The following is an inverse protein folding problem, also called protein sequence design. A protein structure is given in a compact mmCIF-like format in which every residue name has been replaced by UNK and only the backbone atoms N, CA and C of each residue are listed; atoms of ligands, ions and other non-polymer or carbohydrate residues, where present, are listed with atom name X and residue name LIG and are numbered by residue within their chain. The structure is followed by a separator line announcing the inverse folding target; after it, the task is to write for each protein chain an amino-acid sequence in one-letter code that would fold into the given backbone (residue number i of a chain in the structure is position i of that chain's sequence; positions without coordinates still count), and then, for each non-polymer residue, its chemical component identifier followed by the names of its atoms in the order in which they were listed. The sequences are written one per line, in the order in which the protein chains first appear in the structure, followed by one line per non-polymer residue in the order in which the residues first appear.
data_IF_698986764879
#
_entry.id   IF_698986764879
#
_cell.length_a   1.000
_cell.length_b   1.000
_cell.length_c   1.000
_cell.angle_alpha   90.00
_cell.angle_beta   90.00
_cell.angle_gamma   90.00
#
_symmetry.space_group_name_H-M   'P 1'
#
loop_
_entity.id
_entity.type
_entity.pdbx_description
1 polymer ?
#
# COMPACT_ATOMS: atom_id res chain seq x y z
N UNK A 1 -45.64 -5.55 -21.14
CA UNK A 1 -44.76 -6.59 -21.51
C UNK A 1 -43.14 -6.97 -21.33
N UNK A 2 -42.85 -7.82 -20.22
CA UNK A 2 -42.63 -9.15 -20.35
C UNK A 2 -41.31 -8.76 -21.39
N UNK A 3 -40.14 -9.27 -20.66
CA UNK A 3 -39.25 -10.34 -20.24
C UNK A 3 -38.18 -10.82 -18.58
N UNK A 4 -38.65 -11.64 -18.08
CA UNK A 4 -37.36 -11.97 -16.96
C UNK A 4 -36.46 -13.21 -18.13
N UNK A 5 -35.20 -13.37 -18.02
CA UNK A 5 -35.03 -14.39 -17.98
C UNK A 5 -33.22 -14.40 -17.37
N UNK A 6 -33.48 -15.17 -15.95
CA UNK A 6 -32.19 -15.71 -15.29
C UNK A 6 -32.00 -17.32 -15.91
N UNK A 7 -30.49 -17.46 -16.11
CA UNK A 7 -30.38 -19.10 -16.01
C UNK A 7 -28.97 -18.63 -16.13
N UNK A 8 -28.32 -19.58 -14.93
CA UNK A 8 -28.12 -20.64 -14.38
C UNK A 8 -26.77 -20.96 -14.63
N UNK A 9 -25.77 -21.19 -13.49
CA UNK A 9 -24.39 -22.61 -13.05
C UNK A 9 -24.58 -23.46 -13.87
N UNK A 10 -23.03 -24.34 -14.43
CA UNK A 10 -22.86 -25.11 -14.14
C UNK A 10 -21.73 -25.69 -15.14
N UNK A 11 -20.49 -25.75 -14.89
CA UNK A 11 -19.68 -27.18 -15.00
C UNK A 11 -18.61 -26.71 -14.28
N UNK A 12 -18.61 -28.03 -12.95
CA UNK A 12 -17.94 -28.65 -12.72
C UNK A 12 -17.22 -29.78 -13.34
N UNK A 13 -16.22 -29.84 -13.65
CA UNK A 13 -15.37 -31.24 -13.98
C UNK A 13 -14.08 -31.22 -14.26
N UNK A 14 -13.10 -31.64 -13.49
CA UNK A 14 -12.37 -32.39 -14.03
C UNK A 14 -11.11 -32.40 -12.83
N UNK A 15 -11.71 -33.75 -11.58
CA UNK A 15 -10.85 -34.54 -10.86
C UNK A 15 -10.64 -35.94 -11.47
N UNK A 16 -9.69 -36.60 -12.02
CA UNK A 16 -8.92 -37.98 -11.76
C UNK A 16 -8.12 -38.17 -12.63
N UNK A 17 -7.37 -39.06 -12.31
CA UNK A 17 -6.38 -40.17 -12.70
C UNK A 17 -4.66 -39.73 -12.38
N UNK A 18 -3.87 -40.04 -11.63
CA UNK A 18 -2.95 -40.47 -12.11
C UNK A 18 -2.60 -40.95 -10.40
N UNK A 19 -2.99 -42.37 -10.28
CA UNK A 19 -2.42 -42.74 -9.08
C UNK A 19 -2.33 -44.69 -9.40
N UNK A 20 -1.22 -45.29 -9.26
CA UNK A 20 -1.15 -46.91 -9.42
C UNK A 20 0.02 -46.95 -10.22
N UNK A 21 1.60 -47.14 -9.85
CA UNK A 21 1.97 -48.84 -9.84
C UNK A 21 2.93 -48.65 -8.48
N UNK A 22 2.50 -49.73 -7.27
CA UNK A 22 3.26 -49.97 -6.54
C UNK A 22 3.58 -51.84 -6.87
N UNK A 23 4.60 -52.34 -5.99
CA UNK A 23 4.93 -53.74 -5.99
C UNK A 23 5.49 -54.58 -7.28
N UNK A 24 6.22 -55.37 -6.77
CA UNK A 24 7.66 -56.23 -5.70
C UNK A 24 8.07 -56.37 -6.39
N UNK A 25 9.57 -57.46 -5.38
CA UNK A 25 10.32 -58.54 -5.89
C UNK A 25 10.39 -59.47 -6.57
N UNK A 26 11.43 -60.47 -6.50
CA UNK A 26 12.53 -60.38 -5.77
C UNK A 26 14.21 -61.05 -6.38
N UNK A 27 15.19 -61.25 -5.88
CA UNK A 27 16.68 -62.09 -5.75
C UNK A 27 17.61 -61.88 -6.88
N UNK A 28 18.68 -62.10 -6.53
CA UNK A 28 19.54 -62.66 -5.52
C UNK A 28 20.98 -63.23 -5.76
N UNK A 29 21.96 -62.59 -4.97
CA UNK A 29 23.19 -63.45 -4.42
C UNK A 29 24.83 -62.84 -5.22
N UNK A 30 25.19 -62.69 -4.22
CA UNK A 30 26.44 -62.75 -3.85
C UNK A 30 27.93 -61.43 -3.73
N UNK A 31 28.55 -61.58 -3.54
CA UNK A 31 29.44 -61.70 -1.50
C UNK A 31 30.47 -61.05 -1.82
N UNK A 32 31.14 -61.10 -0.75
CA UNK A 32 32.08 -61.04 0.12
C UNK A 32 32.76 -58.95 -0.02
N UNK A 33 33.02 -58.68 1.16
CA UNK A 33 33.83 -58.48 2.00
C UNK A 33 34.18 -57.24 3.24
N UNK A 34 34.82 -58.10 4.37
CA UNK A 34 35.06 -57.65 5.49
C UNK A 34 34.96 -55.95 6.07
N UNK A 35 34.94 -56.36 8.10
CA UNK A 35 34.57 -55.53 8.49
C UNK A 35 35.89 -54.69 8.82
N UNK A 36 36.16 -53.67 8.97
CA UNK A 36 36.94 -53.02 10.11
C UNK A 36 36.19 -51.38 10.46
N UNK A 37 36.35 -51.57 11.73
CA UNK A 37 36.01 -50.22 12.48
C UNK A 37 37.09 -48.93 12.26
N UNK A 38 36.35 -48.12 12.15
CA UNK A 38 37.01 -46.85 12.24
C UNK A 38 36.08 -45.68 12.55
N UNK A 39 35.80 -45.40 13.60
CA UNK A 39 35.66 -44.07 14.86
C UNK A 39 34.65 -43.39 14.09
N UNK A 40 33.58 -43.45 14.87
CA UNK A 40 32.55 -42.13 14.96
C UNK A 40 33.77 -40.86 15.02
N UNK A 41 33.42 -40.11 13.88
CA UNK A 41 34.09 -38.65 13.79
C UNK A 41 32.15 -38.20 13.93
N UNK A 42 31.39 -38.51 14.33
CA UNK A 42 29.82 -37.78 14.24
C UNK A 42 30.50 -36.67 14.18
N UNK A 43 30.08 -35.54 12.86
CA UNK A 43 30.78 -34.59 12.94
C UNK A 43 29.05 -33.64 13.18
N UNK A 44 28.91 -33.45 14.21
CA UNK A 44 27.44 -32.93 15.07
C UNK A 44 28.25 -31.53 15.47
N UNK A 45 28.16 -31.26 14.00
CA UNK A 45 27.91 -29.72 13.65
C UNK A 45 26.40 -29.17 13.72
N UNK A 46 25.39 -28.96 15.17
CA UNK A 46 24.42 -28.64 15.39
C UNK A 46 24.45 -27.68 14.75
N UNK A 47 22.92 -27.73 13.91
CA UNK A 47 22.41 -26.29 13.25
C UNK A 47 22.79 -24.82 14.05
N UNK A 48 23.96 -24.47 13.38
CA UNK A 48 24.10 -22.97 14.47
C UNK A 48 22.16 -22.48 14.20
N UNK A 49 21.85 -21.93 15.88
CA UNK A 49 20.80 -21.32 15.69
C UNK A 49 21.03 -19.91 14.88
N UNK A 50 20.56 -20.18 13.73
CA UNK A 50 20.49 -19.22 12.59
C UNK A 50 19.46 -18.22 13.40
N UNK A 51 19.87 -16.96 14.16
CA UNK A 51 19.06 -15.64 14.41
C UNK A 51 17.90 -15.29 13.48
N UNK A 52 16.52 -15.63 13.78
CA UNK A 52 15.91 -15.26 12.66
C UNK A 52 16.53 -13.67 11.84
N UNK A 53 15.94 -13.71 10.25
CA UNK A 53 16.84 -12.65 10.18
C UNK A 53 16.67 -11.33 10.77
N UNK A 54 16.90 -10.13 10.45
CA UNK A 54 16.54 -9.11 11.03
C UNK A 54 15.13 -8.45 10.45
N UNK A 55 14.03 -8.03 10.83
CA UNK A 55 12.87 -7.39 10.37
C UNK A 55 12.80 -6.72 9.02
N UNK A 56 12.80 -6.70 7.91
CA UNK A 56 12.73 -5.80 7.19
C UNK A 56 12.69 -4.60 8.15
N UNK A 57 13.51 -3.47 7.07
CA UNK A 57 13.40 -1.95 7.11
C UNK A 57 11.53 -1.31 6.84
N UNK A 58 11.43 -0.63 7.94
CA UNK A 58 10.34 0.35 7.61
C UNK A 58 10.57 1.83 7.73
N UNK A 59 9.67 2.67 6.75
CA UNK A 59 10.02 3.76 6.90
C UNK A 59 9.22 4.66 7.91
N UNK A 60 10.04 5.44 9.00
CA UNK A 60 9.64 6.59 9.65
C UNK A 60 8.14 7.63 8.90
N UNK A 61 6.96 7.33 8.28
CA UNK A 61 6.34 7.84 7.46
C UNK A 61 5.52 8.74 8.26
N UNK A 62 5.14 8.31 9.53
CA UNK A 62 4.20 9.06 10.78
C UNK A 62 4.99 10.39 11.14
N UNK A 63 6.58 10.35 11.37
CA UNK A 63 6.73 12.19 11.29
C UNK A 63 6.84 12.91 10.17
N UNK A 64 6.19 12.58 9.41
CA UNK A 64 5.72 13.53 8.19
C UNK A 64 4.16 13.74 8.23
N UNK A 65 3.18 12.37 8.22
CA UNK A 65 1.80 12.50 7.81
C UNK A 65 1.35 12.85 9.53
N UNK A 66 1.73 12.59 10.41
CA UNK A 66 1.18 12.83 11.49
C UNK A 66 0.97 14.59 11.97
N UNK A 67 1.97 15.96 11.71
CA UNK A 67 1.56 17.19 11.20
C UNK A 67 0.41 17.31 10.80
N UNK A 68 0.85 16.72 9.65
CA UNK A 68 -0.62 17.03 8.07
C UNK A 68 -1.88 16.80 8.52
N UNK A 69 -1.90 16.14 9.11
CA UNK A 69 -3.27 15.52 9.67
C UNK A 69 -3.94 15.76 11.06
N UNK A 70 -3.22 16.15 11.77
CA UNK A 70 -3.02 16.31 13.29
C UNK A 70 -4.13 17.56 13.47
N UNK A 71 -5.11 17.78 13.94
CA UNK A 71 -5.86 18.77 14.57
C UNK A 71 -7.13 18.06 15.64
N UNK A 72 -8.18 19.47 15.67
CA UNK A 72 -9.39 18.48 15.91
C UNK A 72 -10.58 19.23 15.00
N UNK A 73 -10.92 18.17 15.06
CA UNK A 73 -12.55 17.90 14.40
C UNK A 73 -13.70 17.58 15.06
N UNK A 74 -14.12 18.96 14.94
CA UNK A 74 -15.63 19.31 15.47
C UNK A 74 -16.64 19.42 14.48
N UNK A 75 -17.98 19.12 14.85
CA UNK A 75 -19.19 19.22 13.62
C UNK A 75 -20.45 18.66 14.26
N UNK A 76 -20.96 18.59 13.14
CA UNK A 76 -22.11 17.21 13.38
C UNK A 76 -21.75 15.74 13.42
N UNK A 77 -21.81 15.46 14.86
CA UNK A 77 -21.80 13.94 15.10
C UNK A 77 -22.66 13.33 15.14
N UNK A 78 -22.76 12.03 14.48
CA UNK A 78 -23.93 10.63 15.06
C UNK A 78 -22.53 9.71 15.55
N UNK A 79 -23.22 9.06 16.55
CA UNK A 79 -22.75 7.38 16.54
C UNK A 79 -23.49 6.61 16.18
N UNK A 80 -23.04 5.50 15.26
CA UNK A 80 -23.54 4.04 15.03
C UNK A 80 -23.21 3.08 15.87
N UNK A 81 -24.48 2.23 15.65
CA UNK A 81 -25.19 1.78 14.87
C UNK A 81 -26.73 2.55 15.68
N UNK A 82 -26.21 3.25 16.75
CA UNK A 82 -27.73 3.70 17.33
C UNK A 82 -27.68 4.94 16.79
N UNK A 83 -27.41 5.40 16.06
CA UNK A 83 -27.71 7.00 15.39
C UNK A 83 -28.05 8.14 16.30
N UNK A 84 -26.96 7.82 17.37
CA UNK A 84 -27.61 9.18 18.74
C UNK A 84 -26.67 9.99 18.06
N UNK A 85 -27.79 11.15 17.99
CA UNK A 85 -26.35 12.48 18.08
C UNK A 85 -25.57 13.03 18.87
N UNK A 86 -24.22 12.95 19.31
CA UNK A 86 -23.89 13.37 20.00
C UNK A 86 -22.91 14.50 19.95
N UNK A 87 -22.28 15.43 21.19
CA UNK A 87 -21.58 16.46 21.37
C UNK A 87 -20.18 16.01 20.96
N UNK A 88 -19.16 15.61 19.99
CA UNK A 88 -17.91 14.79 20.40
C UNK A 88 -16.69 15.62 19.22
N UNK A 89 -15.75 15.64 19.47
CA UNK A 89 -15.06 16.07 18.96
C UNK A 89 -13.64 14.93 17.94
N UNK A 90 -13.40 15.24 17.13
CA UNK A 90 -12.13 13.91 17.02
C UNK A 90 -10.89 14.47 16.84
N UNK A 91 -10.43 14.39 17.66
CA UNK A 91 -8.71 15.07 18.46
C UNK A 91 -7.94 14.27 17.85
N UNK A 92 -7.15 14.40 16.78
CA UNK A 92 -5.93 13.61 16.00
C UNK A 92 -5.01 13.93 16.61
N UNK A 93 -3.80 13.57 17.86
CA UNK A 93 -2.64 14.12 17.29
C UNK A 93 -1.64 14.04 16.80
N UNK A 94 -0.49 14.79 16.54
CA UNK A 94 0.41 14.37 15.67
C UNK A 94 1.23 13.75 16.03
N UNK A 95 0.98 12.46 17.29
CA UNK A 95 1.67 11.23 17.51
C UNK A 95 0.78 9.87 17.16
N UNK A 96 -0.31 10.78 16.39
CA UNK A 96 -1.45 9.79 15.75
C UNK A 96 -2.20 8.93 16.73
N UNK A 97 -2.23 9.11 18.18
CA UNK A 97 -3.28 9.29 18.79
C UNK A 97 -4.73 9.73 18.68
N UNK A 98 -6.04 9.15 17.96
CA UNK A 98 -6.99 9.35 18.29
C UNK A 98 -7.99 9.53 19.34
N UNK A 99 -8.92 10.50 20.08
CA UNK A 99 -9.38 10.37 21.14
C UNK A 99 -11.10 11.25 20.28
N UNK A 100 -12.10 10.12 20.64
CA UNK A 100 -13.60 10.75 20.72
C UNK A 100 -14.64 10.36 20.69
N UNK A 101 -15.44 10.53 22.03
CA UNK A 101 -16.98 9.51 22.10
C UNK A 101 -16.23 8.48 22.93
N UNK A 102 -15.63 8.08 23.65
CA UNK A 102 -15.16 7.06 24.34
C UNK A 102 -13.77 6.28 23.48
N UNK A 103 -13.71 6.20 21.80
CA UNK A 103 -12.57 5.88 21.70
C UNK A 103 -11.52 6.24 21.60
N UNK A 104 -10.41 5.47 22.12
CA UNK A 104 -9.34 5.92 22.01
C UNK A 104 -8.04 4.49 21.08
N UNK A 105 -7.23 5.16 19.82
CA UNK A 105 -6.84 4.41 19.22
C UNK A 105 -5.47 5.34 18.66
N UNK A 106 -4.37 4.23 18.33
CA UNK A 106 -3.15 4.48 17.78
C UNK A 106 -3.03 4.27 16.59
N UNK A 107 -3.16 5.29 15.60
CA UNK A 107 -3.18 5.14 14.21
C UNK A 107 -1.52 4.94 13.39
N UNK A 108 -0.74 5.26 14.70
CA UNK A 108 0.91 4.92 13.93
C UNK A 108 1.37 3.25 13.79
N UNK A 109 0.31 2.30 14.34
CA UNK A 109 0.46 0.89 14.05
C UNK A 109 -0.52 0.94 13.04
N UNK A 110 -1.34 1.58 12.09
CA UNK A 110 -1.90 1.94 10.92
C UNK A 110 -1.27 0.44 10.05
N UNK A 111 -1.94 -0.36 9.58
CA UNK A 111 -1.70 -1.32 8.36
C UNK A 111 -1.84 -0.71 7.01
N UNK A 112 -2.46 0.35 6.97
CA UNK A 112 -3.10 1.26 5.37
C UNK A 112 -2.81 2.35 6.09
N UNK A 113 -2.24 3.22 5.60
CA UNK A 113 -2.48 4.85 5.79
C UNK A 113 -2.40 5.09 4.38
N UNK A 114 -3.38 6.07 3.66
CA UNK A 114 -3.46 6.73 2.61
C UNK A 114 -3.87 7.88 2.59
N UNK A 115 -2.88 9.04 1.83
CA UNK A 115 -3.29 10.75 1.85
C UNK A 115 -3.70 10.37 0.12
N UNK A 116 -4.86 11.32 -0.26
CA UNK A 116 -4.77 11.65 -1.76
C UNK A 116 -5.62 12.95 -1.71
N UNK A 117 -5.04 13.75 -2.76
CA UNK A 117 -5.78 15.17 -3.21
C UNK A 117 -6.01 15.07 -4.88
N UNK A 118 -6.87 15.49 -5.13
CA UNK A 118 -7.78 15.57 -6.40
C UNK A 118 -8.09 16.72 -6.84
N UNK A 119 -7.80 17.20 -7.76
CA UNK A 119 -8.02 18.74 -8.08
C UNK A 119 -9.50 18.67 -8.84
N UNK A 120 -10.70 19.58 -8.66
CA UNK A 120 -11.33 19.79 -9.41
C UNK A 120 -11.21 20.67 -10.56
N UNK A 121 -12.34 20.78 -11.28
CA UNK A 121 -12.27 21.55 -12.89
C UNK A 121 -12.21 23.06 -12.49
N UNK A 122 -12.67 23.83 -11.40
CA UNK A 122 -11.47 25.01 -10.77
C UNK A 122 -10.23 24.87 -10.78
N UNK A 123 -9.37 23.84 -10.12
CA UNK A 123 -8.34 23.68 -9.61
C UNK A 123 -7.88 23.18 -8.01
N UNK A 124 -9.34 23.58 -7.46
CA UNK A 124 -9.00 23.04 -6.12
C UNK A 124 -9.21 22.26 -5.72
N UNK A 125 -8.11 21.67 -4.56
CA UNK A 125 -8.19 20.43 -4.42
C UNK A 125 -9.16 19.70 -3.06
N UNK A 126 -9.88 18.81 -3.50
CA UNK A 126 -10.75 17.87 -2.15
C UNK A 126 -9.49 16.85 -1.64
N UNK A 127 -9.36 16.94 -0.30
CA UNK A 127 -8.02 15.74 0.27
C UNK A 127 -9.10 14.75 0.63
N UNK A 128 -8.59 13.51 0.63
CA UNK A 128 -9.22 11.71 1.61
C UNK A 128 -7.87 11.69 2.28
N UNK A 129 -7.86 11.23 3.58
CA UNK A 129 -6.90 10.79 4.38
C UNK A 129 -7.73 9.60 5.12
N UNK A 130 -7.14 8.44 5.03
CA UNK A 130 -7.63 7.20 5.67
C UNK A 130 -6.51 6.05 5.97
N UNK A 131 -6.71 5.96 7.17
CA UNK A 131 -5.62 4.98 8.39
C UNK A 131 -6.91 3.78 8.52
N UNK A 132 -6.20 2.74 8.45
CA UNK A 132 -6.61 1.72 8.55
C UNK A 132 -5.56 0.39 9.94
N UNK A 133 -6.23 0.10 11.10
CA UNK A 133 -5.66 -0.78 11.64
C UNK A 133 -5.83 -2.06 10.99
N UNK A 134 -5.35 -3.46 11.40
CA UNK A 134 -5.28 -4.70 11.20
C UNK A 134 -6.93 -5.23 11.57
N UNK A 135 -6.94 -6.06 11.18
CA UNK A 135 -8.93 -6.86 11.26
C UNK A 135 -8.64 -7.15 13.32
N UNK A 136 -7.44 -7.85 13.45
CA UNK A 136 -7.82 -8.05 14.92
C UNK A 136 -7.85 -6.97 15.79
N UNK A 137 -6.81 -5.63 15.06
CA UNK A 137 -7.20 -4.50 16.10
C UNK A 137 -8.15 -3.52 16.34
N UNK A 138 -9.11 -3.79 15.24
CA UNK A 138 -10.06 -2.82 14.49
C UNK A 138 -9.51 -1.49 15.05
N UNK A 139 -10.08 -0.96 13.70
CA UNK A 139 -9.49 0.75 14.05
C UNK A 139 -10.31 1.51 12.40
N UNK A 140 -10.61 2.37 11.83
CA UNK A 140 -10.65 2.89 10.89
C UNK A 140 -10.68 4.66 11.49
N UNK A 141 -9.88 5.50 10.78
CA UNK A 141 -10.01 6.70 10.28
C UNK A 141 -10.03 7.15 8.80
N UNK A 142 -11.25 7.80 8.68
CA UNK A 142 -11.52 8.21 7.13
C UNK A 142 -11.75 9.48 7.09
N UNK A 143 -11.30 10.57 6.96
CA UNK A 143 -11.24 11.97 6.94
C UNK A 143 -11.23 12.23 5.12
N UNK A 144 -12.33 13.11 4.84
CA UNK A 144 -12.34 13.62 3.51
C UNK A 144 -12.79 15.11 3.61
N UNK A 145 -12.02 16.42 2.51
CA UNK A 145 -12.48 18.18 2.70
C UNK A 145 -13.79 17.45 1.74
N UNK A 146 -15.14 18.44 1.86
CA UNK A 146 -16.01 18.91 0.97
C UNK A 146 -16.03 20.12 0.66
N UNK A 147 -17.06 20.42 -0.12
CA UNK A 147 -17.11 21.77 -0.57
C UNK A 147 -17.31 23.08 0.06
N UNK A 148 -16.65 24.20 0.01
CA UNK A 148 -16.68 25.06 0.69
C UNK A 148 -16.24 24.75 2.20
N UNK A 149 -14.92 24.01 2.49
CA UNK A 149 -14.12 23.95 3.46
C UNK A 149 -14.56 22.78 4.32
N UNK A 150 -15.87 22.20 4.34
CA UNK A 150 -16.70 21.04 5.01
C UNK A 150 -16.40 19.95 4.52
N UNK A 151 -15.74 19.72 5.39
CA UNK A 151 -15.35 17.79 5.28
C UNK A 151 -16.28 17.13 6.10
N UNK A 152 -16.06 15.50 6.34
CA UNK A 152 -16.54 14.62 7.23
C UNK A 152 -15.61 14.01 7.72
N UNK A 153 -15.24 13.64 8.90
CA UNK A 153 -14.35 12.15 9.94
C UNK A 153 -15.10 11.24 10.21
N UNK A 154 -14.74 10.31 9.70
CA UNK A 154 -15.37 8.68 10.42
C UNK A 154 -14.34 8.39 11.15
N UNK A 155 -15.03 7.81 12.37
CA UNK A 155 -14.11 6.84 13.06
C UNK A 155 -14.42 6.03 13.80
N UNK A 156 -14.32 4.80 13.46
CA UNK A 156 -14.18 3.53 14.02
C UNK A 156 -13.76 2.72 14.64
N UNK A 157 -14.33 1.54 15.29
CA UNK A 157 -13.56 0.48 16.14
C UNK A 157 -14.58 -0.28 16.38
N UNK A 158 -14.38 -1.41 15.97
CA UNK A 158 -15.26 -3.23 16.23
C UNK A 158 -16.51 -2.48 15.57
N UNK A 159 -17.41 -2.49 16.30
CA UNK A 159 -19.12 -2.49 16.01
C UNK A 159 -19.81 -0.67 16.39
N UNK A 160 -18.53 -0.30 16.80
CA UNK A 160 -19.00 1.65 16.86
C UNK A 160 -18.53 2.06 16.01
N UNK A 161 -19.01 3.28 15.50
CA UNK A 161 -18.55 4.24 14.37
C UNK A 161 -19.23 5.39 14.78
N UNK A 162 -18.35 6.54 14.82
CA UNK A 162 -18.56 8.13 14.97
C UNK A 162 -18.63 8.73 13.32
N UNK A 163 -19.26 9.35 12.75
CA UNK A 163 -19.33 9.66 11.93
C UNK A 163 -19.92 11.84 12.28
N UNK A 164 -18.62 12.05 11.88
CA UNK A 164 -19.03 13.45 11.96
C UNK A 164 -18.94 14.46 10.10
N UNK A 165 -19.57 15.44 10.29
CA UNK A 165 -20.02 16.08 9.16
C UNK A 165 -19.72 17.56 9.59
N UNK A 166 -19.69 18.60 8.64
CA UNK A 166 -19.49 20.00 8.78
C UNK A 166 -18.38 20.32 9.39
N UNK A 167 -17.01 19.40 9.06
CA UNK A 167 -15.89 19.45 9.90
C UNK A 167 -14.70 20.39 9.21
N UNK A 168 -14.70 21.38 9.52
CA UNK A 168 -13.85 22.39 9.25
C UNK A 168 -11.84 21.62 9.16
N UNK A 169 -11.50 22.30 9.05
CA UNK A 169 -9.32 21.77 8.39
C UNK A 169 -9.13 20.88 8.16
N UNK A 170 -10.06 19.81 7.40
CA UNK A 170 -9.71 18.43 6.82
C UNK A 170 -8.31 19.15 5.52
N UNK A 171 -8.86 20.21 5.06
CA UNK A 171 -8.75 20.61 3.88
C UNK A 171 -7.06 21.49 4.62
N UNK A 172 -6.59 21.16 5.11
CA UNK A 172 -4.99 21.66 5.49
C UNK A 172 -3.74 20.63 4.89
N UNK A 173 -4.54 19.27 4.65
CA UNK A 173 -3.25 18.60 4.05
C UNK A 173 -3.28 19.31 2.51
N UNK A 174 -4.04 20.11 2.12
CA UNK A 174 -3.45 20.69 0.59
C UNK A 174 -3.23 22.13 0.78
N UNK A 175 -2.41 22.29 2.07
CA UNK A 175 -1.69 23.36 2.29
C UNK A 175 -0.18 23.54 1.28
N UNK A 176 0.18 21.92 1.33
CA UNK A 176 1.55 21.33 0.02
C UNK A 176 1.17 20.47 -0.60
N UNK A 177 1.64 20.44 -1.40
CA UNK A 177 1.93 19.21 -2.43
C UNK A 177 2.58 17.93 -1.09
N UNK A 178 1.28 16.62 -1.79
CA UNK A 178 1.91 15.23 -1.07
C UNK A 178 3.51 15.01 -1.09
N UNK A 179 4.03 14.97 -3.04
CA UNK A 179 5.01 15.19 -3.21
C UNK A 179 6.16 15.48 -2.56
N UNK A 180 6.25 16.98 -2.17
CA UNK A 180 6.89 17.61 -1.65
C UNK A 180 6.99 17.35 -0.18
N UNK A 181 5.96 17.37 0.92
CA UNK A 181 5.92 16.38 1.71
C UNK A 181 6.39 15.18 2.31
N UNK A 182 6.34 14.14 1.44
CA UNK A 182 7.11 13.13 1.03
C UNK A 182 8.57 13.18 0.48
N UNK A 183 8.69 14.34 -0.24
CA UNK A 183 10.41 14.13 -0.37
C UNK A 183 11.48 13.52 -0.07
N UNK A 184 11.34 13.18 1.23
CA UNK A 184 12.66 12.94 1.81
C UNK A 184 13.45 11.46 1.76
N UNK A 185 11.89 10.94 1.27
CA UNK A 185 11.58 8.92 1.12
C UNK A 185 11.99 8.76 -0.52
N UNK A 186 11.79 9.91 -1.01
CA UNK A 186 12.26 9.38 -2.97
C UNK A 186 13.38 10.66 -3.20
N UNK A 187 13.28 11.60 -3.27
CA UNK A 187 13.65 13.10 -4.11
C UNK A 187 15.25 12.69 -3.74
N UNK A 188 16.21 12.93 -5.32
CA UNK A 188 17.53 12.85 -5.81
C UNK A 188 18.14 11.69 -5.43
N UNK A 189 17.15 10.79 -5.43
CA UNK A 189 17.63 9.14 -5.55
C UNK A 189 17.51 8.72 -6.98
N UNK A 190 19.11 8.95 -7.53
CA UNK A 190 18.23 7.94 -9.15
C UNK A 190 18.65 6.64 -8.69
N UNK A 191 17.78 5.78 -9.08
CA UNK A 191 17.48 4.08 -9.75
C UNK A 191 17.48 3.25 -10.66
N UNK A 192 17.81 2.45 -10.79
CA UNK A 192 17.70 1.51 -12.07
C UNK A 192 17.09 0.36 -11.96
N UNK A 193 15.33 0.24 -12.79
CA UNK A 193 14.86 -0.58 -12.57
C UNK A 193 14.81 -1.13 -14.09
N UNK A 194 14.09 -2.18 -14.20
CA UNK A 194 14.14 -3.42 -15.28
C UNK A 194 12.66 -3.39 -15.97
N UNK A 195 12.62 -2.33 -16.85
CA UNK A 195 11.33 -2.43 -17.64
C UNK A 195 10.87 -2.84 -19.19
N UNK A 196 9.42 -3.76 -18.71
CA UNK A 196 9.20 -4.25 -20.08
C UNK A 196 9.25 -2.92 -21.59
N UNK A 197 9.85 -3.47 -22.64
CA UNK A 197 10.17 -2.94 -23.51
C UNK A 197 8.58 -2.69 -24.41
N UNK A 198 7.76 -1.81 -24.36
CA UNK A 198 6.78 -1.76 -25.25
C UNK A 198 6.44 -1.78 -26.54
N UNK A 199 7.57 -1.84 -27.50
CA UNK A 199 7.54 -2.61 -28.87
C UNK A 199 8.00 -4.12 -28.82
N UNK A 200 8.69 -4.87 -27.63
CA UNK A 200 8.46 -6.29 -27.69
C UNK A 200 8.69 -6.46 -26.26
N UNK A 201 7.33 -6.91 -25.29
CA UNK A 201 6.92 -7.27 -24.40
C UNK A 201 7.99 -8.33 -23.63
N UNK A 202 8.76 -9.33 -24.59
CA UNK A 202 9.67 -10.29 -24.30
C UNK A 202 11.28 -9.61 -23.83
N UNK A 203 11.63 -8.48 -24.38
CA UNK A 203 12.50 -7.86 -23.58
C UNK A 203 12.61 -6.56 -22.69
N UNK A 204 13.44 -7.08 -21.48
CA UNK A 204 13.48 -5.64 -20.45
C UNK A 204 14.93 -4.60 -20.36
N UNK A 205 14.40 -3.55 -20.46
CA UNK A 205 15.53 -2.34 -20.25
C UNK A 205 15.74 -2.15 -19.34
N UNK A 206 16.88 -1.36 -18.89
CA UNK A 206 17.13 -1.26 -17.92
C UNK A 206 16.94 0.71 -18.15
N UNK A 207 16.07 1.45 -17.27
CA UNK A 207 15.96 2.40 -17.06
C UNK A 207 15.74 3.52 -15.82
N UNK A 208 16.98 4.26 -15.91
CA UNK A 208 16.88 4.58 -14.59
C UNK A 208 16.07 6.03 -14.40
N UNK A 209 15.54 6.21 -12.88
CA UNK A 209 14.44 6.54 -12.45
C UNK A 209 14.70 7.50 -11.51
N UNK A 210 14.46 8.67 -11.12
CA UNK A 210 14.54 10.02 -10.39
C UNK A 210 13.73 10.91 -10.35
N UNK A 211 13.33 11.24 -8.94
CA UNK A 211 12.55 12.70 -8.71
C UNK A 211 13.61 13.67 -8.08
N UNK A 212 13.42 14.51 -9.20
CA UNK A 212 14.04 16.00 -9.27
C UNK A 212 12.97 16.69 -8.44
N UNK A 213 12.80 17.17 -7.38
CA UNK A 213 11.41 18.17 -7.38
C UNK A 213 10.76 17.95 -7.60
N UNK A 214 9.97 18.37 -8.31
CA UNK A 214 8.20 18.34 -8.95
C UNK A 214 8.52 16.84 -10.17
N UNK A 215 9.38 17.04 -10.80
CA UNK A 215 9.90 16.10 -11.99
C UNK A 215 9.98 14.84 -11.86
N UNK A 216 9.29 13.87 -12.01
CA UNK A 216 9.56 12.32 -11.98
C UNK A 216 10.25 12.00 -13.96
N UNK A 217 11.54 12.05 -13.79
CA UNK A 217 12.38 11.10 -14.75
C UNK A 217 12.63 9.72 -15.11
N UNK A 218 11.96 9.24 -16.37
CA UNK A 218 12.12 7.67 -16.49
C UNK A 218 12.74 7.67 -18.05
N UNK A 219 14.12 7.38 -17.86
CA UNK A 219 14.75 7.34 -19.12
C UNK A 219 14.43 8.52 -19.56
N UNK A 220 14.31 8.63 -20.74
CA UNK A 220 14.07 10.35 -21.54
C UNK A 220 12.71 10.67 -21.16
N UNK A 221 11.81 10.06 -20.57
CA UNK A 221 10.28 10.19 -20.37
C UNK A 221 10.38 11.34 -19.11
N UNK A 222 9.26 12.24 -18.89
CA UNK A 222 9.22 13.12 -17.81
C UNK A 222 7.80 13.39 -17.56
N UNK A 223 7.45 13.36 -15.84
CA UNK A 223 6.02 13.65 -15.91
C UNK A 223 6.05 14.60 -14.98
N UNK A 224 5.62 15.71 -14.84
CA UNK A 224 5.25 17.35 -13.89
C UNK A 224 4.37 16.99 -12.78
N UNK A 225 5.06 16.98 -12.06
CA UNK A 225 4.08 17.05 -10.72
C UNK A 225 3.24 18.38 -9.92
N UNK A 226 3.91 19.22 -10.53
CA UNK A 226 3.23 20.66 -10.31
C UNK A 226 2.01 20.66 -10.75
N UNK A 227 1.51 20.29 -11.98
CA UNK A 227 0.33 20.35 -12.81
C UNK A 227 -0.91 19.08 -12.32
N UNK A 228 0.08 18.22 -11.42
CA UNK A 228 -0.95 17.06 -10.68
C UNK A 228 -2.09 17.02 -10.93
N UNK A 229 -3.13 16.58 -11.32
CA UNK A 229 -4.93 16.45 -10.80
C UNK A 229 -5.05 15.56 -9.76
N UNK A 230 -4.28 14.73 -9.63
CA UNK A 230 -4.20 13.62 -8.54
C UNK A 230 -3.11 13.81 -8.08
N UNK A 231 -2.88 13.32 -6.60
CA UNK A 231 -2.08 12.67 -6.25
C UNK A 231 -2.56 11.29 -4.86
N UNK A 232 -1.80 10.65 -4.61
CA UNK A 232 -1.73 9.54 -3.87
C UNK A 232 -0.29 9.10 -3.06
N UNK A 233 -0.67 8.83 -1.88
CA UNK A 233 0.58 8.64 -1.10
C UNK A 233 -0.17 7.57 -0.71
N UNK A 234 0.46 6.18 -0.44
CA UNK A 234 -0.13 5.05 0.34
C UNK A 234 1.04 4.53 1.47
N UNK A 235 1.14 4.27 2.32
CA UNK A 235 2.12 3.04 3.28
C UNK A 235 1.30 1.78 3.86
N UNK A 236 1.77 1.03 3.41
CA UNK A 236 1.24 -0.70 3.84
C UNK A 236 2.11 -0.84 4.83
N UNK A 237 1.76 -2.06 5.51
CA UNK A 237 2.58 -2.69 6.71
C UNK A 237 2.84 -1.87 7.50
N UNK A 238 2.58 -1.02 8.29
CA UNK A 238 3.20 0.23 8.99
C UNK A 238 4.74 0.94 8.15
N UNK A 239 4.29 1.24 7.15
CA UNK A 239 5.07 1.66 6.27
C UNK A 239 7.00 0.64 6.05
N UNK A 240 6.23 -0.50 5.39
CA UNK A 240 7.37 -1.76 5.12
C UNK A 240 7.28 -1.70 3.82
N UNK A 241 6.11 -0.62 3.02
CA UNK A 241 6.00 -0.05 1.57
C UNK A 241 5.35 1.12 1.79
N UNK A 242 5.86 1.77 0.66
CA UNK A 242 4.74 3.22 -0.15
C UNK A 242 4.76 3.40 -1.65
N UNK A 243 3.36 3.64 -1.78
CA UNK A 243 3.19 3.88 -3.20
C UNK A 243 2.79 5.24 -3.52
N UNK A 244 3.83 5.92 -4.42
CA UNK A 244 3.26 7.82 -4.86
C UNK A 244 2.55 7.74 -5.94
N UNK A 245 1.78 7.67 -6.28
CA UNK A 245 0.67 7.82 -7.13
C UNK A 245 0.34 9.43 -7.95
N UNK A 246 0.78 9.70 -8.85
CA UNK A 246 0.35 11.18 -9.36
C UNK A 246 -0.66 10.73 -11.12
N UNK A 247 -1.71 11.59 -11.27
CA UNK A 247 -2.46 11.78 -12.46
C UNK A 247 -2.70 13.27 -12.92
N UNK A 248 -2.18 13.49 -14.23
CA UNK A 248 -2.31 14.64 -14.90
C UNK A 248 -3.22 15.16 -15.37
N UNK A 249 -3.51 16.17 -16.01
CA UNK A 249 -4.99 16.62 -16.25
C UNK A 249 -4.89 15.89 -17.99
N UNK A 250 -4.42 15.35 -18.63
CA UNK A 250 -4.13 14.95 -19.87
C UNK A 250 -4.09 13.47 -19.48
N UNK A 251 -4.91 12.70 -18.88
CA UNK A 251 -5.03 11.92 -17.90
C UNK A 251 -3.68 10.48 -18.20
N UNK A 252 -2.56 11.01 -18.37
CA UNK A 252 -1.26 10.16 -17.82
C UNK A 252 -1.13 9.77 -16.78
N UNK A 253 -1.41 8.99 -15.85
CA UNK A 253 -0.72 8.52 -14.56
C UNK A 253 0.68 7.70 -14.55
N UNK A 254 1.25 8.07 -13.11
CA UNK A 254 2.58 7.33 -12.74
C UNK A 254 2.09 6.71 -11.33
N UNK A 255 2.74 5.54 -10.93
CA UNK A 255 2.63 4.94 -9.84
C UNK A 255 4.00 4.25 -9.99
N UNK A 256 5.01 5.05 -8.48
CA UNK A 256 6.08 4.36 -7.96
C UNK A 256 6.36 3.54 -6.85
N UNK A 257 6.53 2.41 -6.62
CA UNK A 257 6.09 1.57 -5.51
C UNK A 257 7.63 1.65 -4.75
N UNK A 258 7.83 1.76 -3.29
CA UNK A 258 8.73 1.67 -2.96
C UNK A 258 8.73 0.48 -1.45
N UNK A 259 10.21 -0.17 -1.07
CA UNK A 259 10.11 -0.81 0.19
C UNK A 259 10.54 0.07 1.36
N UNK A 260 10.38 -0.35 2.68
CA UNK A 260 10.53 0.46 3.62
C UNK A 260 11.93 0.88 4.11
N UNK A 261 13.22 0.63 2.93
CA UNK A 261 14.32 0.81 2.84
C UNK A 261 14.04 2.40 1.58
N UNK A 262 13.58 2.71 1.39
CA UNK A 262 13.39 3.82 -0.04
C UNK A 262 13.69 3.27 -0.94
N UNK A 263 13.66 1.63 -1.13
CA UNK A 263 14.49 1.55 -2.67
C UNK A 263 12.96 1.77 -3.76
N UNK A 264 13.05 1.50 -4.91
CA UNK A 264 12.05 1.65 -5.77
C UNK A 264 11.95 -0.19 -6.34
N UNK A 265 10.93 -0.78 -6.20
CA UNK A 265 10.57 -1.73 -6.22
C UNK A 265 9.78 -2.66 -7.62
N UNK A 266 8.60 -1.06 -8.04
CA UNK A 266 8.06 -1.60 -9.28
C UNK A 266 7.59 0.13 -9.59
N UNK A 267 7.81 0.18 -10.69
CA UNK A 267 6.85 1.62 -11.63
C UNK A 267 6.09 1.31 -12.15
N UNK A 268 4.77 1.76 -12.63
CA UNK A 268 3.60 1.87 -13.79
C UNK A 268 3.63 2.98 -14.20
N UNK A 269 3.83 3.47 -15.42
CA UNK A 269 3.10 4.69 -16.07
C UNK A 269 2.07 4.42 -16.94
N UNK A 270 0.68 4.89 -17.24
CA UNK A 270 0.13 4.83 -18.24
C UNK A 270 -0.62 6.05 -19.00
N UNK A 271 -1.28 5.92 -20.24
CA UNK A 271 -1.93 6.82 -20.74
C UNK A 271 -2.83 6.80 -20.89
N UNK A 272 -3.90 6.95 -22.00
CA UNK A 272 -4.83 6.87 -23.11
C UNK A 272 -4.82 5.82 -23.83
N UNK A 273 -3.28 5.06 -24.47
CA UNK A 273 -3.19 4.29 -25.47
C UNK A 273 -3.27 2.88 -24.08
N UNK A 274 -2.52 2.64 -23.32
CA UNK A 274 -2.63 1.31 -22.30
C UNK A 274 -0.83 1.89 -21.15
N UNK A 275 -0.37 1.05 -21.09
CA UNK A 275 0.38 1.28 -19.96
C UNK A 275 2.09 1.48 -21.02
N UNK A 276 2.66 2.52 -20.74
CA UNK A 276 3.79 3.62 -21.46
C UNK A 276 5.14 2.73 -20.85
N UNK A 277 5.05 2.20 -19.18
CA UNK A 277 6.01 1.42 -18.97
C UNK A 277 5.47 0.51 -17.70
N UNK A 278 6.51 -0.52 -17.74
CA UNK A 278 5.75 -1.31 -16.55
C UNK A 278 6.69 -2.05 -15.77
N UNK A 279 7.76 -1.59 -14.97
CA UNK A 279 8.87 -1.74 -14.41
C UNK A 279 8.42 -2.35 -13.14
N UNK A 280 10.08 -3.35 -13.22
CA UNK A 280 9.96 -3.98 -11.47
C UNK A 280 11.64 -3.71 -11.01
N UNK A 281 12.04 -3.88 -9.58
CA UNK A 281 13.05 -4.08 -9.47
C UNK A 281 14.02 -5.38 -10.03
N UNK A 282 15.12 -4.31 -10.31
CA UNK A 282 16.13 -5.38 -11.51
C UNK A 282 16.68 -6.76 -10.25
N UNK A 283 16.61 -7.26 -10.46
CA UNK A 283 17.02 -8.90 -10.11
C UNK A 283 18.73 -8.81 -10.03
#
# INVERSE_FOLDING_TARGET
MIRRTALLSALTLSLLLSACSKNKDDDAAGDDAQAQAASEVRDESAPADEAPPPPPPKMDYWSVVGPLVAGNYGGTCVRMPDGHKMDATVALGANGKVAAGGLDIDFREARKTTLMRVANDKGEYATTAIFAMEPEKAGLLSMHSGEGGKGGVTLSRDDVSLMCSDVAGVDKINAQPLHQSMAKFFNGKKQTVSCLDSKNLLVRRDLDVEIDDTVIKIGSDTFDMKSAAFESIAFDDNGSSMALGVGTPDKRTITLMYDGAGTLTGLMAMNAEGSTHSCNKKE
#
